data_IF_541146802767
#
_entry.id   IF_541146802767
#
_cell.length_a   1.000
_cell.length_b   1.000
_cell.length_c   1.000
_cell.angle_alpha   90.00
_cell.angle_beta   90.00
_cell.angle_gamma   90.00
#
_symmetry.space_group_name_H-M   'P 1'
#
loop_
_entity.id
_entity.type
_entity.pdbx_description
1 polymer ?
#
# COMPACT_ATOMS: atom_id res chain seq x y z
N UNK A 1 41.55 53.43 -37.77
CA UNK A 1 42.01 54.83 -39.27
C UNK A 1 43.47 53.93 -39.39
N UNK A 2 43.20 54.20 -40.82
CA UNK A 2 44.60 53.89 -41.92
C UNK A 2 45.29 52.32 -41.91
N UNK A 3 45.33 52.09 -43.00
CA UNK A 3 45.25 51.87 -44.55
C UNK A 3 45.53 50.90 -45.04
N UNK A 4 45.30 49.85 -46.09
CA UNK A 4 44.50 49.91 -47.18
C UNK A 4 45.69 50.07 -48.22
N UNK A 5 46.38 48.79 -48.92
CA UNK A 5 46.83 49.04 -50.39
C UNK A 5 46.18 47.70 -50.70
N UNK A 6 45.63 47.34 -51.80
CA UNK A 6 45.72 47.64 -53.26
C UNK A 6 47.22 47.15 -54.37
N UNK A 7 47.36 46.72 -55.23
CA UNK A 7 45.94 46.16 -56.30
C UNK A 7 47.09 44.65 -56.99
N UNK A 8 46.01 43.64 -57.43
CA UNK A 8 45.75 43.19 -58.83
C UNK A 8 46.43 43.53 -60.04
N UNK A 9 46.84 42.60 -60.70
CA UNK A 9 45.64 41.74 -61.20
C UNK A 9 46.21 40.81 -62.01
N UNK A 10 45.69 39.73 -62.40
CA UNK A 10 45.41 38.58 -64.12
C UNK A 10 46.01 37.94 -64.70
N UNK A 11 46.14 36.62 -65.22
CA UNK A 11 45.89 36.03 -66.43
C UNK A 11 45.48 33.96 -65.36
N UNK A 12 44.85 33.00 -65.86
CA UNK A 12 44.14 32.96 -67.14
C UNK A 12 43.15 32.05 -66.90
N UNK A 13 41.81 32.24 -66.81
CA UNK A 13 40.90 31.15 -67.55
C UNK A 13 41.00 29.94 -68.06
N UNK A 14 39.37 29.37 -67.39
CA UNK A 14 38.74 28.18 -67.36
C UNK A 14 38.84 27.15 -67.59
N UNK A 15 38.84 25.77 -66.89
CA UNK A 15 37.73 24.81 -67.04
C UNK A 15 38.20 23.28 -66.06
N UNK A 16 37.37 23.17 -65.30
CA UNK A 16 36.43 21.86 -65.43
C UNK A 16 35.93 21.53 -64.31
N UNK A 17 34.71 20.81 -64.50
CA UNK A 17 33.76 20.47 -63.47
C UNK A 17 33.61 19.13 -62.52
N UNK A 18 33.77 18.87 -62.06
CA UNK A 18 33.89 17.00 -60.79
C UNK A 18 32.84 16.72 -61.11
N UNK A 19 32.34 15.98 -61.71
CA UNK A 19 31.14 14.77 -61.93
C UNK A 19 31.01 14.34 -60.79
N UNK A 20 29.24 14.36 -60.04
CA UNK A 20 29.11 13.64 -58.61
C UNK A 20 29.45 11.72 -58.36
N UNK A 21 30.40 11.73 -57.62
CA UNK A 21 30.62 10.02 -57.48
C UNK A 21 29.37 9.24 -57.41
N UNK A 22 28.85 8.47 -58.14
CA UNK A 22 27.98 7.64 -57.85
C UNK A 22 28.38 6.18 -57.30
N UNK A 23 28.62 6.27 -55.71
CA UNK A 23 28.30 4.79 -55.34
C UNK A 23 27.38 4.06 -55.02
N UNK A 24 27.63 2.75 -55.46
CA UNK A 24 26.97 1.70 -55.56
C UNK A 24 25.78 1.06 -54.23
N UNK A 25 24.65 0.90 -54.48
CA UNK A 25 23.76 0.83 -53.45
C UNK A 25 24.36 -0.70 -52.57
N UNK A 26 24.49 -0.35 -51.53
CA UNK A 26 24.29 -1.67 -50.79
C UNK A 26 23.27 -2.23 -50.52
N UNK A 27 23.09 -3.41 -50.69
CA UNK A 27 21.74 -4.39 -50.59
C UNK A 27 21.08 -4.21 -49.15
N UNK A 28 19.72 -3.92 -48.96
CA UNK A 28 19.10 -3.52 -47.44
C UNK A 28 19.74 -5.07 -46.47
N UNK A 29 20.16 -4.54 -45.87
CA UNK A 29 20.45 -5.56 -44.40
C UNK A 29 19.43 -5.62 -44.03
N UNK A 30 18.51 -6.60 -44.18
CA UNK A 30 17.36 -7.02 -43.02
C UNK A 30 17.67 -6.84 -41.93
N UNK A 31 16.82 -5.42 -41.68
CA UNK A 31 16.94 -4.93 -39.98
C UNK A 31 15.95 -5.99 -38.82
N UNK A 32 17.08 -6.70 -38.42
CA UNK A 32 16.36 -7.89 -37.64
C UNK A 32 15.49 -7.23 -36.82
N UNK A 33 14.43 -7.40 -36.46
CA UNK A 33 13.32 -6.72 -35.67
C UNK A 33 13.53 -6.72 -34.37
N UNK A 34 14.43 -5.61 -33.48
CA UNK A 34 15.07 -6.17 -32.28
C UNK A 34 13.76 -6.74 -31.48
N UNK A 35 13.48 -7.82 -30.47
CA UNK A 35 12.34 -8.15 -30.24
C UNK A 35 11.69 -7.32 -29.48
N UNK A 36 10.22 -6.79 -29.53
CA UNK A 36 9.56 -5.65 -29.18
C UNK A 36 9.71 -5.72 -27.35
N UNK A 37 10.03 -4.71 -26.95
CA UNK A 37 10.40 -5.20 -25.21
C UNK A 37 9.64 -5.23 -24.90
N UNK A 38 9.40 -6.67 -23.89
CA UNK A 38 8.20 -7.60 -23.44
C UNK A 38 7.42 -6.50 -22.28
N UNK A 39 6.28 -5.76 -23.18
CA UNK A 39 5.43 -5.56 -21.80
C UNK A 39 5.12 -5.78 -21.19
N UNK A 40 5.07 -7.42 -20.26
CA UNK A 40 4.28 -7.57 -19.85
C UNK A 40 5.32 -8.96 -18.67
N UNK A 41 5.04 -8.93 -17.49
CA UNK A 41 5.52 -9.59 -16.93
C UNK A 41 5.21 -11.28 -16.68
N UNK A 42 6.01 -11.98 -16.63
CA UNK A 42 6.31 -13.27 -17.08
C UNK A 42 5.42 -14.23 -16.41
N UNK A 43 4.32 -14.77 -16.77
CA UNK A 43 3.54 -15.17 -16.13
C UNK A 43 4.01 -16.62 -15.49
N UNK A 44 4.63 -17.48 -15.99
CA UNK A 44 6.09 -17.98 -15.41
C UNK A 44 6.66 -18.00 -14.12
N UNK A 45 7.27 -16.15 -14.23
CA UNK A 45 8.00 -15.75 -13.40
C UNK A 45 7.17 -15.84 -11.81
N UNK A 46 5.93 -15.21 -12.75
CA UNK A 46 5.01 -14.50 -11.29
C UNK A 46 4.42 -15.94 -10.55
N UNK A 47 4.44 -17.35 -10.75
CA UNK A 47 3.63 -17.79 -10.78
C UNK A 47 4.76 -18.78 -9.79
N UNK A 48 5.80 -18.79 -9.61
CA UNK A 48 6.71 -19.56 -8.95
C UNK A 48 7.31 -18.48 -8.22
N UNK A 49 6.97 -17.15 -8.10
CA UNK A 49 7.24 -15.68 -7.32
C UNK A 49 5.94 -15.98 -6.51
N UNK A 50 4.79 -16.20 -6.83
CA UNK A 50 3.80 -16.10 -5.94
C UNK A 50 3.22 -17.43 -5.03
N UNK A 51 3.55 -18.93 -5.60
CA UNK A 51 3.90 -20.13 -5.37
C UNK A 51 4.93 -20.16 -4.06
N UNK A 52 5.98 -19.98 -3.85
CA UNK A 52 6.79 -19.78 -3.31
C UNK A 52 6.37 -18.51 -2.05
N UNK A 53 5.59 -17.46 -2.37
CA UNK A 53 5.18 -16.75 -0.84
C UNK A 53 4.05 -17.59 -0.42
N UNK A 54 3.02 -18.16 -1.41
CA UNK A 54 2.28 -18.89 -0.59
C UNK A 54 2.82 -19.96 -0.02
N UNK A 55 3.90 -21.08 -0.35
CA UNK A 55 4.18 -21.67 0.53
C UNK A 55 5.04 -21.18 1.64
N UNK A 56 5.67 -20.68 1.53
CA UNK A 56 6.16 -20.21 2.40
C UNK A 56 5.51 -19.26 3.67
N UNK A 57 4.35 -18.97 3.51
CA UNK A 57 3.69 -18.11 4.27
C UNK A 57 2.80 -19.50 5.04
N UNK A 58 2.47 -20.66 3.91
CA UNK A 58 1.62 -21.81 5.01
C UNK A 58 2.37 -22.42 5.72
N UNK A 59 4.24 -22.45 5.38
CA UNK A 59 4.80 -23.10 6.17
C UNK A 59 4.88 -21.91 7.69
N UNK A 60 5.07 -21.33 7.32
CA UNK A 60 5.04 -19.81 8.62
C UNK A 60 3.96 -20.49 9.56
N UNK A 61 2.61 -20.37 8.68
CA UNK A 61 1.41 -20.64 9.49
C UNK A 61 1.43 -22.33 10.45
N UNK A 62 1.86 -23.22 9.38
CA UNK A 62 1.99 -24.24 10.26
C UNK A 62 2.82 -24.19 10.89
N UNK A 63 4.00 -23.81 11.08
CA UNK A 63 4.98 -23.44 12.02
C UNK A 63 4.35 -22.92 13.34
N UNK A 64 4.02 -21.88 13.12
CA UNK A 64 3.67 -20.80 14.33
C UNK A 64 2.69 -21.78 15.43
N UNK A 65 1.17 -22.50 14.45
CA UNK A 65 0.35 -23.54 14.83
C UNK A 65 0.70 -24.46 15.43
N UNK A 66 2.04 -25.20 15.23
CA UNK A 66 2.32 -26.19 15.96
C UNK A 66 3.18 -26.05 17.08
N UNK A 67 4.20 -24.85 17.13
CA UNK A 67 4.95 -24.14 18.32
C UNK A 67 3.99 -23.37 19.39
N UNK A 68 2.81 -23.12 19.28
CA UNK A 68 2.08 -22.16 20.11
C UNK A 68 1.94 -22.99 21.34
N UNK A 69 0.93 -24.03 21.05
CA UNK A 69 0.84 -25.01 22.74
C UNK A 69 1.85 -25.28 23.77
N UNK A 70 3.76 -24.45 23.20
CA UNK A 70 4.70 -24.70 23.78
C UNK A 70 5.22 -23.64 24.07
N UNK A 71 4.18 -22.09 23.95
CA UNK A 71 4.31 -21.07 24.13
C UNK A 71 3.22 -20.19 25.09
N UNK A 72 2.20 -20.86 24.95
CA UNK A 72 0.98 -20.55 25.60
C UNK A 72 1.01 -20.02 26.89
N UNK A 73 0.38 -19.01 27.37
CA UNK A 73 0.50 -18.23 28.59
C UNK A 73 1.44 -17.74 28.92
N UNK A 74 2.63 -16.99 28.38
CA UNK A 74 3.43 -16.61 28.55
C UNK A 74 3.60 -14.63 28.24
N UNK A 75 2.80 -14.52 27.95
CA UNK A 75 1.82 -13.40 27.67
C UNK A 75 0.51 -12.81 28.24
N UNK A 76 -0.54 -11.87 28.01
CA UNK A 76 -1.63 -12.10 28.38
C UNK A 76 -2.44 -12.23 27.43
N UNK A 77 -4.06 -12.68 27.62
CA UNK A 77 -4.61 -13.03 26.47
C UNK A 77 -5.46 -10.91 26.02
N UNK A 78 -6.15 -11.24 25.38
CA UNK A 78 -6.52 -9.95 24.76
C UNK A 78 -7.39 -9.19 25.94
N UNK A 79 -8.05 -10.23 26.23
CA UNK A 79 -9.23 -9.89 27.44
C UNK A 79 -8.29 -9.51 28.66
N UNK A 80 -7.69 -9.93 29.01
CA UNK A 80 -6.99 -9.40 29.81
C UNK A 80 -6.31 -8.00 29.97
N UNK A 81 -5.65 -8.17 28.61
CA UNK A 81 -4.74 -6.73 28.01
C UNK A 81 -5.98 -5.46 28.38
N UNK A 82 -6.98 -6.01 27.39
CA UNK A 82 -8.13 -4.50 27.59
C UNK A 82 -8.63 -4.48 28.78
N UNK A 83 -8.66 -5.28 29.84
CA UNK A 83 -9.06 -5.35 31.38
C UNK A 83 -9.11 -3.84 31.85
N UNK A 84 -7.79 -3.49 32.11
CA UNK A 84 -6.97 -2.60 33.07
C UNK A 84 -7.25 -1.00 32.26
N UNK A 85 -7.91 -1.10 30.55
CA UNK A 85 -7.48 0.21 30.02
C UNK A 85 -8.44 1.27 30.45
N UNK A 86 -9.44 1.13 31.38
CA UNK A 86 -10.10 2.61 31.82
C UNK A 86 -9.57 3.05 32.87
N UNK A 87 -7.95 2.43 33.38
CA UNK A 87 -8.07 3.13 34.65
C UNK A 87 -6.44 3.00 34.36
N UNK A 88 -5.34 2.07 33.38
CA UNK A 88 -4.32 2.42 33.45
C UNK A 88 -3.65 3.10 32.07
N UNK A 89 -2.50 4.10 32.60
CA UNK A 89 -1.82 5.15 31.12
C UNK A 89 -0.92 3.91 30.41
N UNK A 90 -0.46 3.21 30.85
CA UNK A 90 0.54 1.98 29.84
C UNK A 90 -0.59 1.13 29.13
N UNK A 91 -1.78 1.12 29.81
CA UNK A 91 -2.32 -0.43 28.84
C UNK A 91 -2.55 0.20 27.79
N UNK A 92 -3.40 2.17 28.53
CA UNK A 92 -4.03 3.08 26.91
C UNK A 92 -2.53 3.26 25.71
N UNK A 93 -1.46 3.21 26.82
CA UNK A 93 -0.24 3.99 25.49
C UNK A 93 0.07 2.52 24.78
N UNK A 94 -0.40 1.13 25.47
CA UNK A 94 -0.44 -0.04 24.21
C UNK A 94 -1.33 -0.32 23.49
N UNK A 95 -2.24 0.28 23.65
CA UNK A 95 -3.77 0.13 22.80
C UNK A 95 -3.70 0.95 21.46
N UNK A 96 -3.73 2.42 21.86
CA UNK A 96 -3.03 3.33 20.84
C UNK A 96 -1.48 2.76 19.98
N UNK A 97 -0.71 2.03 20.64
CA UNK A 97 0.25 1.24 19.30
C UNK A 97 -0.17 0.22 19.19
N UNK A 98 -0.98 -0.38 19.31
CA UNK A 98 -1.57 -1.68 18.90
C UNK A 98 -2.30 -0.99 17.93
N UNK A 99 -3.47 0.05 17.72
CA UNK A 99 -4.51 0.74 16.64
C UNK A 99 -3.34 0.40 15.57
N UNK A 100 -1.81 1.23 15.39
CA UNK A 100 -0.93 1.03 14.09
C UNK A 100 -0.46 -0.30 12.90
N UNK A 101 -1.57 -1.47 13.84
CA UNK A 101 -1.71 -2.83 13.02
C UNK A 101 -3.03 -3.27 13.07
N UNK A 102 -3.92 -2.59 13.87
CA UNK A 102 -5.57 -2.97 13.75
C UNK A 102 -5.86 -3.06 12.17
N UNK A 103 -5.49 -2.09 11.32
CA UNK A 103 -5.79 -2.52 9.81
C UNK A 103 -5.11 -3.31 9.24
N UNK A 104 -4.43 -4.41 9.41
CA UNK A 104 -4.34 -6.02 9.42
C UNK A 104 -4.99 -6.72 9.78
N UNK A 105 -5.57 -6.32 10.75
CA UNK A 105 -6.69 -7.27 11.95
C UNK A 105 -5.74 -7.99 12.91
N UNK A 106 -4.51 -7.33 13.05
CA UNK A 106 -3.49 -7.49 14.25
C UNK A 106 -3.59 -7.41 15.58
N UNK A 107 -3.90 -6.24 15.63
CA UNK A 107 -4.56 -5.35 16.74
C UNK A 107 -2.94 -5.64 18.36
N UNK A 108 -2.06 -5.53 17.75
CA UNK A 108 -1.01 -6.03 18.09
C UNK A 108 0.25 -4.68 19.06
N UNK A 109 0.50 -4.34 19.89
CA UNK A 109 1.59 -3.49 20.08
C UNK A 109 2.58 -3.72 19.69
N UNK A 110 3.38 -5.24 19.83
CA UNK A 110 4.22 -6.04 19.49
C UNK A 110 4.77 -5.65 17.95
N UNK A 111 3.31 -5.87 17.27
CA UNK A 111 3.34 -6.30 15.69
C UNK A 111 3.68 -4.39 15.22
N UNK A 112 3.41 -3.65 15.95
CA UNK A 112 3.32 -2.20 16.01
C UNK A 112 5.01 -1.58 15.97
N UNK A 113 5.32 -2.40 16.85
CA UNK A 113 6.74 -1.60 17.54
C UNK A 113 7.46 -2.83 16.33
N UNK A 114 7.31 -3.60 15.44
CA UNK A 114 8.26 -4.11 14.76
C UNK A 114 8.14 -4.04 13.34
N UNK A 115 6.66 -2.85 13.32
CA UNK A 115 6.25 -2.48 11.90
C UNK A 115 6.83 -1.00 11.91
N UNK A 116 7.34 -0.12 13.00
CA UNK A 116 7.79 1.09 13.17
C UNK A 116 9.48 0.36 12.36
N UNK A 117 9.59 -0.52 13.58
CA UNK A 117 11.12 -0.55 13.28
C UNK A 117 11.85 -1.01 11.55
N UNK A 118 10.96 -1.80 11.15
CA UNK A 118 10.94 -2.50 9.95
C UNK A 118 10.83 -1.03 8.81
N UNK A 119 9.68 -0.45 8.86
CA UNK A 119 9.80 1.33 8.24
C UNK A 119 11.42 2.33 8.43
N UNK A 120 11.39 2.07 9.58
CA UNK A 120 12.62 3.20 9.97
C UNK A 120 13.56 2.74 9.38
N UNK A 121 14.09 1.15 9.55
CA UNK A 121 15.25 0.82 8.38
C UNK A 121 15.12 1.08 7.25
N UNK A 122 13.71 0.91 6.39
CA UNK A 122 13.91 1.00 5.32
C UNK A 122 13.56 2.38 5.00
N UNK A 123 13.18 3.25 5.29
CA UNK A 123 13.56 4.66 5.06
C UNK A 123 15.42 5.26 5.44
N UNK A 124 15.61 4.62 6.35
CA UNK A 124 17.14 4.91 6.25
C UNK A 124 18.34 3.88 5.66
N UNK A 125 17.43 2.90 5.19
CA UNK A 125 18.17 2.43 4.02
C UNK A 125 18.25 3.17 2.69
N UNK A 126 16.85 3.18 2.29
CA UNK A 126 16.37 4.12 0.92
C UNK A 126 16.94 5.28 0.96
N UNK A 127 16.71 6.41 2.12
CA UNK A 127 17.12 7.94 1.98
C UNK A 127 18.91 7.84 1.63
N UNK A 128 19.66 6.55 2.13
CA UNK A 128 21.15 6.38 1.71
C UNK A 128 21.31 5.57 0.76
N UNK A 129 20.69 5.24 0.12
CA UNK A 129 20.68 4.44 -1.62
C UNK A 129 20.50 3.36 -1.56
N UNK A 130 20.68 2.30 -0.25
CA UNK A 130 20.76 1.10 -0.18
C UNK A 130 20.29 0.22 -1.85
N UNK A 131 20.60 -1.04 -1.90
CA UNK A 131 19.92 -1.82 -2.64
C UNK A 131 18.88 -2.72 -2.09
N UNK A 132 19.24 -2.99 -0.70
CA UNK A 132 18.33 -4.14 -0.03
C UNK A 132 17.28 -3.35 0.92
N UNK A 133 17.29 -1.85 0.72
CA UNK A 133 15.98 -0.70 0.77
C UNK A 133 14.64 -1.38 1.01
N UNK A 134 14.51 -2.60 0.05
CA UNK A 134 13.35 -2.93 -0.31
C UNK A 134 12.64 -2.10 -1.81
N UNK A 135 11.38 -2.22 -1.92
CA UNK A 135 10.78 -1.06 -2.65
C UNK A 135 10.36 0.46 -1.99
N UNK A 136 10.57 1.71 -2.70
CA UNK A 136 10.94 2.57 -2.05
C UNK A 136 9.82 3.02 -1.41
N UNK A 137 9.55 3.19 0.30
CA UNK A 137 9.03 3.12 1.11
C UNK A 137 8.05 4.38 0.77
N UNK A 138 6.50 4.79 0.62
CA UNK A 138 6.31 5.85 1.27
C UNK A 138 6.20 6.28 -0.51
N UNK A 139 6.03 5.49 -1.44
CA UNK A 139 5.75 5.51 -3.00
C UNK A 139 7.19 6.24 -3.31
N UNK A 140 7.96 6.54 -2.33
CA UNK A 140 9.76 7.10 -3.14
C UNK A 140 9.36 8.42 -2.81
N UNK A 141 8.42 8.73 -2.34
CA UNK A 141 7.75 10.34 -2.15
C UNK A 141 8.97 11.28 -1.27
N UNK A 142 9.80 10.30 -0.09
CA UNK A 142 10.80 11.04 0.77
C UNK A 142 9.81 11.49 2.19
N UNK A 143 8.38 11.37 1.87
CA UNK A 143 8.19 12.00 3.08
C UNK A 143 7.20 11.28 4.34
N UNK A 144 8.03 9.79 4.25
CA UNK A 144 7.80 9.16 5.51
C UNK A 144 7.92 9.34 6.96
N UNK A 145 8.87 10.40 7.27
CA UNK A 145 8.95 11.08 8.67
C UNK A 145 7.20 11.91 9.02
N UNK A 146 7.16 12.51 7.51
CA UNK A 146 5.98 13.90 7.77
C UNK A 146 4.54 12.77 7.83
N UNK A 147 4.86 11.79 7.04
CA UNK A 147 3.69 10.77 7.30
C UNK A 147 3.31 9.99 8.55
N UNK A 148 4.44 9.44 8.76
CA UNK A 148 4.64 8.63 10.57
C UNK A 148 3.96 9.49 11.47
N UNK A 149 4.58 10.40 11.20
CA UNK A 149 3.95 11.73 12.62
C UNK A 149 2.74 12.28 12.79
N UNK A 150 2.40 12.54 10.99
CA UNK A 150 0.87 13.16 11.28
C UNK A 150 -0.46 12.04 11.45
N UNK A 151 0.03 10.63 10.66
CA UNK A 151 -0.42 9.57 11.52
C UNK A 151 -0.80 9.38 12.47
N UNK A 152 0.00 9.42 13.53
CA UNK A 152 0.74 9.20 14.57
C UNK A 152 -0.12 10.32 15.30
N UNK A 153 0.06 11.48 15.19
CA UNK A 153 -0.97 12.13 15.81
C UNK A 153 -2.55 12.53 15.60
N UNK A 154 -2.67 12.19 14.60
CA UNK A 154 -3.99 11.70 13.77
C UNK A 154 -4.39 10.59 15.34
N UNK A 155 -3.90 9.45 14.72
CA UNK A 155 -4.33 8.25 16.03
C UNK A 155 -4.28 8.66 17.46
N UNK A 156 -3.73 9.30 18.06
CA UNK A 156 -3.53 9.88 19.82
C UNK A 156 -4.85 10.96 19.78
N UNK A 157 -4.70 11.76 18.98
CA UNK A 157 -6.10 12.93 18.64
C UNK A 157 -7.46 12.18 19.22
N UNK A 158 -7.42 10.69 18.02
CA UNK A 158 -8.42 10.12 17.91
C UNK A 158 -8.67 9.28 19.48
N UNK A 159 -7.59 8.96 19.95
CA UNK A 159 -7.66 8.12 21.63
C UNK A 159 -7.89 8.98 22.56
N UNK A 160 -7.81 9.94 22.33
CA UNK A 160 -7.81 11.04 23.15
C UNK A 160 -9.13 11.30 23.55
N UNK A 161 -9.80 11.91 22.23
CA UNK A 161 -11.44 12.52 22.17
C UNK A 161 -12.15 11.05 22.17
N UNK A 162 -11.62 9.77 21.50
CA UNK A 162 -12.78 9.06 21.49
C UNK A 162 -12.85 7.91 22.73
N UNK A 163 -11.41 7.96 23.25
CA UNK A 163 -11.13 6.24 23.63
C UNK A 163 -11.48 6.32 25.44
N UNK A 164 -12.51 7.23 25.50
CA UNK A 164 -13.47 6.96 26.57
C UNK A 164 -14.16 6.00 26.62
N UNK A 165 -14.48 5.78 25.17
CA UNK A 165 -15.68 4.74 24.80
C UNK A 165 -15.12 3.11 25.12
N UNK A 166 -13.98 3.04 25.18
CA UNK A 166 -13.18 1.56 25.63
C UNK A 166 -13.38 0.62 26.39
N UNK A 167 -14.39 1.34 27.60
CA UNK A 167 -15.00 0.29 28.45
C UNK A 167 -16.22 0.30 28.55
N UNK A 168 -17.30 0.33 27.59
CA UNK A 168 -17.86 0.01 26.47
C UNK A 168 -18.07 -1.01 25.51
N UNK A 169 -16.84 -1.25 25.41
CA UNK A 169 -16.19 -2.44 24.00
C UNK A 169 -15.09 -1.81 22.99
N UNK A 170 -14.97 -2.26 22.19
CA UNK A 170 -13.97 -2.02 20.86
C UNK A 170 -14.43 -0.55 20.19
N UNK A 171 -13.60 0.20 20.02
CA UNK A 171 -13.77 1.54 19.20
C UNK A 171 -12.85 1.73 18.15
N UNK A 172 -13.37 2.06 17.03
CA UNK A 172 -12.42 2.44 15.85
C UNK A 172 -11.80 3.37 15.86
N UNK A 173 -10.96 3.75 17.49
CA UNK A 173 -9.57 4.57 17.14
C UNK A 173 -8.45 4.82 16.45
N UNK A 174 -8.03 3.47 15.81
CA UNK A 174 -6.91 3.17 14.50
C UNK A 174 -7.24 4.12 13.35
N UNK A 175 -8.84 3.86 12.98
CA UNK A 175 -8.96 4.42 11.82
C UNK A 175 -7.96 5.56 10.71
N UNK A 176 -8.17 6.85 11.95
CA UNK A 176 -7.10 7.91 11.24
C UNK A 176 -5.60 8.02 10.71
N UNK A 177 -4.95 6.92 11.47
CA UNK A 177 -3.51 6.60 11.26
C UNK A 177 -3.37 5.95 9.72
N UNK A 178 -4.68 5.23 9.32
CA UNK A 178 -3.98 4.46 7.39
C UNK A 178 -5.13 5.62 6.18
N UNK A 179 -5.55 7.21 6.91
CA UNK A 179 -6.16 7.52 5.66
C UNK A 179 -6.02 8.91 5.42
N UNK A 180 -6.57 9.64 6.42
CA UNK A 180 -6.57 11.11 5.98
C UNK A 180 -5.39 12.19 6.18
N UNK A 181 -4.90 11.81 7.32
CA UNK A 181 -3.37 12.48 7.69
C UNK A 181 -2.30 12.13 6.41
N UNK A 182 -2.07 10.49 6.44
CA UNK A 182 -1.27 9.94 5.93
C UNK A 182 -1.56 11.09 4.04
N UNK A 183 -2.85 10.93 3.69
CA UNK A 183 -2.92 11.05 2.41
C UNK A 183 -3.26 12.87 2.18
N UNK A 184 -3.16 13.55 3.44
CA UNK A 184 -3.11 14.69 2.82
C UNK A 184 -1.40 15.36 2.98
N UNK A 185 -0.94 14.90 3.65
CA UNK A 185 0.99 14.54 3.59
C UNK A 185 0.99 14.73 1.86
N UNK A 186 0.95 13.18 1.70
CA UNK A 186 0.94 12.85 0.42
C UNK A 186 0.86 13.93 -0.87
N UNK A 187 -0.04 14.48 -0.66
CA UNK A 187 -0.79 15.20 -1.50
C UNK A 187 -0.46 17.02 -1.44
N UNK A 188 -0.77 17.45 -0.38
CA UNK A 188 0.35 18.85 -0.05
C UNK A 188 1.77 19.00 0.64
N UNK A 189 2.30 17.59 1.14
CA UNK A 189 3.71 17.68 1.16
C UNK A 189 4.31 17.62 2.58
N UNK A 190 5.46 18.09 2.43
CA UNK A 190 6.10 18.33 3.71
C UNK A 190 5.44 19.80 4.39
N UNK A 191 5.52 19.72 5.71
CA UNK A 191 5.64 21.20 6.60
C UNK A 191 3.94 21.18 7.44
N UNK A 192 4.63 21.80 8.56
CA UNK A 192 3.90 22.17 9.94
C UNK A 192 2.22 22.52 9.31
N UNK A 193 1.57 23.09 8.63
CA UNK A 193 0.42 23.34 8.47
C UNK A 193 -0.11 22.32 7.96
N UNK A 194 0.67 21.06 7.09
CA UNK A 194 0.16 20.26 6.25
C UNK A 194 -0.12 19.43 7.25
N UNK A 195 1.26 18.68 7.91
CA UNK A 195 1.40 18.20 9.27
C UNK A 195 -0.10 17.95 10.33
N UNK A 196 -0.34 19.33 10.36
CA UNK A 196 -1.67 19.54 11.76
C UNK A 196 -2.77 19.70 11.51
N UNK A 197 -2.94 19.78 9.83
CA UNK A 197 -4.33 20.24 9.36
C UNK A 197 -4.83 18.62 9.27
N UNK A 198 -3.66 17.88 8.55
CA UNK A 198 -4.17 16.15 8.28
C UNK A 198 -3.92 15.64 9.81
N UNK A 199 -3.89 15.91 10.83
CA UNK A 199 -3.78 15.06 11.60
C UNK A 199 -5.03 15.41 12.20
N UNK A 200 -5.91 17.07 12.40
CA UNK A 200 -6.91 16.99 13.40
C UNK A 200 -7.32 17.07 12.28
N UNK A 201 -8.05 17.34 11.30
CA UNK A 201 -9.04 16.29 10.35
C UNK A 201 -9.09 14.98 10.08
N UNK A 202 -8.09 14.23 10.21
CA UNK A 202 -8.01 13.24 10.59
C UNK A 202 -8.84 12.58 11.88
N UNK A 203 -8.76 12.62 12.70
CA UNK A 203 -9.08 12.69 13.89
C UNK A 203 -10.46 12.80 14.19
N UNK A 204 -10.81 14.33 13.59
CA UNK A 204 -12.51 14.88 13.70
C UNK A 204 -13.25 14.78 12.66
N UNK A 205 -12.48 13.64 11.60
CA UNK A 205 -13.33 13.55 10.36
C UNK A 205 -13.60 11.80 10.16
N UNK A 206 -13.14 10.70 10.88
CA UNK A 206 -13.26 9.24 10.93
C UNK A 206 -13.54 8.68 11.33
N UNK A 207 -13.17 8.98 12.94
CA UNK A 207 -13.16 8.13 14.17
C UNK A 207 -14.93 8.12 14.38
N UNK A 208 -15.23 10.06 14.45
CA UNK A 208 -16.30 9.83 15.18
C UNK A 208 -17.80 9.21 13.49
N UNK A 209 -17.43 9.39 12.44
CA UNK A 209 -18.22 8.87 11.21
C UNK A 209 -18.22 7.01 11.34
N UNK A 210 -16.60 6.79 11.62
CA UNK A 210 -16.96 5.47 12.20
C UNK A 210 -17.81 4.62 13.14
N UNK A 211 -17.94 5.50 14.03
CA UNK A 211 -18.46 4.92 14.92
C UNK A 211 -20.10 5.25 14.80
N UNK A 212 -20.79 6.52 14.18
CA UNK A 212 -21.59 6.60 13.58
C UNK A 212 -22.07 5.71 12.76
N UNK A 213 -21.54 5.11 11.66
CA UNK A 213 -21.69 3.91 10.61
C UNK A 213 -21.50 2.54 11.63
N UNK A 214 -20.84 2.49 12.23
CA UNK A 214 -20.93 1.10 13.23
C UNK A 214 -22.52 0.91 14.03
N UNK A 215 -22.82 2.03 14.61
CA UNK A 215 -24.16 1.84 15.20
C UNK A 215 -25.61 2.07 14.46
N UNK A 216 -25.32 2.69 13.19
CA UNK A 216 -26.99 2.81 12.29
C UNK A 216 -26.71 2.01 10.96
N UNK A 217 -25.50 1.48 10.74
CA UNK A 217 -25.31 1.21 9.45
C UNK A 217 -24.74 -0.71 9.50
N UNK A 218 -23.79 -0.96 10.13
CA UNK A 218 -22.73 -1.98 9.97
C UNK A 218 -23.40 -2.80 11.35
N UNK A 219 -23.99 -2.45 12.24
CA UNK A 219 -24.75 -3.00 13.48
C UNK A 219 -26.11 -3.78 13.01
N UNK A 220 -26.56 -3.25 12.52
CA UNK A 220 -28.32 -3.03 12.14
C UNK A 220 -28.15 -4.70 11.45
N UNK A 221 -27.45 -4.40 10.09
CA UNK A 221 -27.00 -4.92 9.00
C UNK A 221 -25.89 -6.27 9.31
N UNK A 222 -25.70 -6.64 10.38
CA UNK A 222 -25.33 -7.86 11.02
C UNK A 222 -23.75 -7.68 9.87
N UNK A 223 -23.21 -6.59 9.59
CA UNK A 223 -22.09 -6.14 8.42
C UNK A 223 -20.38 -6.53 9.74
N UNK A 224 -19.69 -7.10 9.01
CA UNK A 224 -18.33 -6.52 9.45
C UNK A 224 -18.07 -5.52 9.69
N UNK A 225 -17.47 -4.55 10.87
CA UNK A 225 -17.24 -3.37 11.27
C UNK A 225 -16.04 -2.78 10.26
N UNK A 226 -15.42 -3.58 9.50
CA UNK A 226 -14.27 -2.96 8.54
C UNK A 226 -14.96 -2.33 7.94
N UNK A 227 -16.56 -2.46 7.19
CA UNK A 227 -17.15 -1.70 6.24
C UNK A 227 -17.39 -0.41 6.60
N UNK A 228 -17.94 -0.29 7.85
CA UNK A 228 -18.42 1.26 8.12
C UNK A 228 -16.77 2.01 8.43
N UNK A 229 -15.55 1.07 9.18
CA UNK A 229 -13.63 1.52 9.01
C UNK A 229 -13.44 2.28 7.91
N UNK A 230 -14.02 1.54 7.09
CA UNK A 230 -13.00 2.01 5.39
C UNK A 230 -14.17 2.86 4.40
N UNK A 231 -16.13 2.59 4.70
CA UNK A 231 -16.36 3.87 4.71
C UNK A 231 -16.17 5.27 4.85
N UNK A 232 -16.21 5.28 6.20
CA UNK A 232 -15.92 6.51 6.80
C UNK A 232 -14.15 7.08 6.60
N UNK A 233 -13.55 6.40 6.39
CA UNK A 233 -11.87 6.45 5.73
C UNK A 233 -12.13 7.44 4.49
N UNK A 234 -13.30 7.07 3.52
CA UNK A 234 -13.51 7.74 2.32
C UNK A 234 -14.19 9.00 2.38
N UNK A 235 -15.41 8.71 3.09
CA UNK A 235 -15.84 10.27 3.84
C UNK A 235 -15.45 11.06 4.35
N UNK A 236 -14.49 10.82 5.39
CA UNK A 236 -13.61 11.39 6.00
C UNK A 236 -13.02 12.03 4.87
N UNK A 237 -12.15 11.37 4.35
CA UNK A 237 -10.97 12.43 3.05
C UNK A 237 -11.35 13.35 1.94
N UNK A 238 -13.11 12.83 1.51
CA UNK A 238 -13.40 13.46 0.69
C UNK A 238 -13.83 14.66 1.55
N UNK A 239 -14.81 15.10 2.50
CA UNK A 239 -14.94 16.05 3.62
C UNK A 239 -13.13 16.86 3.99
N UNK A 240 -12.22 16.21 4.12
CA UNK A 240 -11.02 16.92 4.09
C UNK A 240 -10.47 17.47 2.89
N UNK A 241 -10.29 16.58 2.11
CA UNK A 241 -10.01 17.27 0.50
C UNK A 241 -10.98 18.41 0.24
N UNK A 242 -12.18 18.42 0.04
CA UNK A 242 -13.54 19.34 0.13
C UNK A 242 -12.47 20.74 1.50
N UNK A 243 -12.70 20.62 2.62
CA UNK A 243 -12.15 21.96 3.44
C UNK A 243 -11.08 22.06 3.08
N UNK A 244 -9.66 21.53 2.95
CA UNK A 244 -8.33 21.71 2.41
C UNK A 244 -8.20 22.89 1.21
N UNK A 245 -9.42 23.19 0.19
CA UNK A 245 -9.10 23.81 -1.12
C UNK A 245 -9.74 25.32 -0.85
N UNK A 246 -9.80 25.21 0.74
CA UNK A 246 -10.94 26.45 1.24
C UNK A 246 -9.63 26.90 2.54
N UNK A 247 -8.21 26.50 2.58
CA UNK A 247 -7.51 26.66 3.64
C UNK A 247 -5.87 27.32 2.87
N UNK A 248 -6.06 28.96 3.07
CA UNK A 248 -5.19 29.12 2.25
C UNK A 248 -3.76 28.66 2.51
N UNK A 249 -3.41 28.48 3.48
CA UNK A 249 -2.10 27.15 3.43
C UNK A 249 -2.36 26.01 3.20
N UNK A 250 -3.47 25.12 2.88
CA UNK A 250 -3.33 24.21 1.97
C UNK A 250 -3.24 24.21 0.51
N UNK A 251 -1.77 24.64 0.20
CA UNK A 251 -1.44 25.14 -1.05
C UNK A 251 -1.04 23.39 -1.90
N UNK A 252 -1.30 23.16 -3.27
CA UNK A 252 -0.71 21.82 -3.81
C UNK A 252 0.74 22.13 -4.30
N UNK A 253 1.88 21.49 -4.34
CA UNK A 253 3.31 21.59 -4.56
C UNK A 253 2.86 22.44 -6.38
N UNK A 254 3.89 23.21 -5.69
CA UNK A 254 4.39 23.64 -7.75
C UNK A 254 4.93 22.50 -8.07
N UNK A 255 4.17 22.38 -9.62
CA UNK A 255 5.22 21.46 -10.54
C UNK A 255 6.25 21.76 -10.40
N UNK A 256 7.28 20.32 -10.50
CA UNK A 256 8.66 21.03 -10.71
C UNK A 256 9.10 21.45 -12.13
N UNK A 257 9.92 22.94 -11.51
CA UNK A 257 10.47 23.64 -13.20
C UNK A 257 10.17 22.93 -13.76
N UNK A 258 10.22 22.90 -15.39
CA UNK A 258 10.09 22.03 -16.26
C UNK A 258 11.92 22.74 -16.72
N UNK A 259 13.04 21.61 -17.04
CA UNK A 259 14.36 22.53 -17.04
C UNK A 259 14.84 23.02 -18.56
N UNK A 260 14.51 24.17 -19.15
CA UNK A 260 14.57 24.96 -19.93
C UNK A 260 16.00 24.28 -20.44
N UNK A 261 16.55 23.18 -21.16
CA UNK A 261 17.95 22.72 -21.39
C UNK A 261 17.83 22.67 -23.14
N UNK A 262 18.37 23.10 -24.03
CA UNK A 262 17.95 22.98 -25.51
C UNK A 262 18.66 21.47 -26.01
N UNK A 263 18.68 20.89 -25.07
CA UNK A 263 18.82 18.89 -25.20
C UNK A 263 17.54 18.91 -25.85
N UNK A 264 17.65 18.00 -27.02
CA UNK A 264 16.47 17.13 -27.54
C UNK A 264 15.96 16.27 -26.27
N UNK A 265 14.66 16.93 -25.57
CA UNK A 265 14.29 16.16 -24.27
C UNK A 265 14.17 15.27 -24.48
N UNK A 266 14.50 13.84 -23.92
CA UNK A 266 13.89 12.58 -23.52
C UNK A 266 12.42 12.89 -22.58
N UNK A 267 11.40 12.75 -23.13
CA UNK A 267 10.50 12.86 -22.18
C UNK A 267 10.93 11.79 -20.77
N UNK A 268 10.34 12.63 -19.66
CA UNK A 268 10.89 12.23 -18.60
C UNK A 268 10.82 10.92 -18.04
N UNK A 269 11.71 9.78 -18.14
CA UNK A 269 11.24 8.79 -18.24
C UNK A 269 10.67 7.75 -17.24
N UNK A 270 9.48 7.14 -17.89
CA UNK A 270 8.66 6.92 -17.10
C UNK A 270 9.06 6.06 -16.25
N UNK A 271 8.91 6.44 -14.16
CA UNK A 271 10.04 5.26 -13.55
C UNK A 271 10.06 3.95 -13.85
N UNK A 272 10.63 3.31 -14.38
CA UNK A 272 10.42 2.06 -14.69
C UNK A 272 10.73 1.15 -13.37
N UNK A 273 9.46 1.19 -12.65
CA UNK A 273 9.40 0.06 -11.64
C UNK A 273 9.73 -1.15 -11.46
N UNK A 274 10.00 -1.65 -13.11
CA UNK A 274 10.92 -3.24 -13.45
C UNK A 274 12.15 -2.66 -14.49
N UNK A 275 13.09 -2.43 -13.83
CA UNK A 275 14.49 -1.93 -14.02
C UNK A 275 15.08 -3.38 -14.95
N UNK A 276 15.49 -3.32 -16.48
CA UNK A 276 16.12 -4.49 -17.44
C UNK A 276 15.71 -4.98 -18.06
N UNK A 277 15.99 -5.84 -18.61
CA UNK A 277 15.38 -7.05 -19.61
C UNK A 277 14.62 -7.76 -18.45
N UNK A 278 13.69 -8.21 -19.32
CA UNK A 278 12.59 -9.50 -18.49
C UNK A 278 13.26 -10.69 -18.11
N UNK A 279 13.46 -11.39 -17.31
CA UNK A 279 13.74 -12.84 -16.94
C UNK A 279 12.51 -13.35 -16.33
N UNK A 280 12.71 -14.96 -16.13
CA UNK A 280 11.48 -15.46 -15.15
C UNK A 280 12.33 -15.38 -13.44
N UNK A 281 13.25 -15.40 -13.35
CA UNK A 281 13.90 -15.32 -12.01
C UNK A 281 13.59 -13.46 -11.76
N UNK A 282 13.92 -12.39 -12.44
CA UNK A 282 13.62 -11.15 -11.88
C UNK A 282 12.33 -11.12 -11.62
N UNK A 283 11.37 -11.52 -12.26
CA UNK A 283 9.66 -11.37 -12.45
C UNK A 283 9.38 -11.67 -11.02
N UNK A 284 10.02 -12.75 -11.06
CA UNK A 284 10.01 -14.24 -9.78
C UNK A 284 10.06 -13.05 -8.66
N UNK A 285 11.37 -12.88 -8.56
CA UNK A 285 11.98 -11.87 -7.57
C UNK A 285 11.01 -10.75 -6.86
N UNK A 286 10.52 -9.86 -7.81
CA UNK A 286 10.07 -9.18 -8.02
C UNK A 286 8.45 -8.93 -7.71
N UNK A 287 7.53 -10.51 -7.44
CA UNK A 287 6.32 -10.93 -7.29
C UNK A 287 6.60 -11.04 -6.45
N UNK A 288 7.43 -11.68 -5.44
CA UNK A 288 8.04 -12.19 -4.04
C UNK A 288 7.87 -11.00 -3.17
N UNK A 289 8.78 -9.97 -3.75
CA UNK A 289 8.69 -8.37 -3.05
C UNK A 289 7.23 -7.84 -2.84
N UNK A 290 6.55 -7.63 -3.98
CA UNK A 290 5.48 -7.17 -4.37
C UNK A 290 3.88 -7.72 -3.28
N UNK A 291 4.15 -9.19 -3.50
CA UNK A 291 3.40 -9.99 -2.13
C UNK A 291 3.43 -9.73 -0.81
N UNK A 292 4.75 -9.67 -0.61
CA UNK A 292 5.64 -9.42 0.70
C UNK A 292 5.02 -7.27 1.02
N UNK A 293 5.86 -6.64 0.07
CA UNK A 293 5.02 -5.08 0.52
C UNK A 293 3.91 -4.92 0.54
N UNK A 294 2.59 -5.56 0.39
CA UNK A 294 1.56 -5.31 0.17
C UNK A 294 0.94 -5.59 1.49
N UNK A 295 1.68 -6.04 2.46
CA UNK A 295 1.22 -5.79 3.88
C UNK A 295 1.26 -4.77 5.15
N UNK A 296 2.12 -4.10 4.48
CA UNK A 296 2.18 -2.19 5.17
C UNK A 296 1.77 -1.32 3.69
N UNK A 297 0.56 -1.34 2.78
CA UNK A 297 0.32 -0.88 1.78
C UNK A 297 -0.74 0.20 2.42
N UNK A 298 -1.35 -0.55 3.52
CA UNK A 298 -2.38 0.25 4.15
C UNK A 298 -1.72 1.46 4.65
N UNK A 299 -0.75 0.90 5.40
CA UNK A 299 -0.18 2.25 6.52
C UNK A 299 0.37 3.06 5.08
N UNK A 300 0.73 3.11 3.91
CA UNK A 300 1.23 3.59 2.93
C UNK A 300 2.77 3.62 2.89
N UNK A 301 2.97 2.41 3.46
CA UNK A 301 4.61 1.70 3.13
C UNK A 301 4.94 1.51 2.11
N UNK A 302 4.19 0.52 2.18
CA UNK A 302 4.23 -0.43 0.76
C UNK A 302 6.18 -1.19 0.31
N UNK A 303 6.47 -1.64 1.76
CA UNK A 303 7.86 -2.04 1.48
C UNK A 303 7.82 -3.56 2.77
N UNK A 304 9.25 -4.64 1.74
CA UNK A 304 9.14 -5.23 2.50
C UNK A 304 9.99 -5.37 4.18
N UNK A 305 10.63 -4.48 4.20
CA UNK A 305 11.09 -4.28 5.67
C UNK A 305 10.32 -4.03 6.93
N UNK A 306 9.04 -3.29 6.33
CA UNK A 306 8.12 -2.57 6.99
C UNK A 306 6.72 -4.06 7.36
N UNK A 307 7.08 -4.84 6.13
CA UNK A 307 5.91 -5.95 5.81
C UNK A 307 7.19 -7.09 7.17
N UNK A 308 8.13 -7.60 6.63
CA UNK A 308 8.83 -8.53 7.48
C UNK A 308 8.81 -8.12 9.18
N UNK A 309 9.13 -6.77 9.61
CA UNK A 309 8.90 -6.22 10.48
C UNK A 309 7.34 -6.68 11.72
N UNK A 310 6.42 -5.87 10.91
CA UNK A 310 4.79 -6.41 11.70
C UNK A 310 5.06 -7.71 11.90
N UNK A 311 5.30 -8.66 10.48
CA UNK A 311 5.28 -10.27 10.99
C UNK A 311 5.95 -10.64 11.89
N UNK A 312 7.34 -10.43 12.31
CA UNK A 312 7.92 -11.02 13.16
C UNK A 312 7.03 -10.47 14.35
N UNK A 313 6.83 -8.55 14.96
CA UNK A 313 6.16 -8.21 15.79
C UNK A 313 4.79 -9.69 16.18
N UNK A 314 4.02 -9.83 15.04
CA UNK A 314 2.94 -10.42 15.39
C UNK A 314 2.94 -11.67 15.53
N UNK A 315 3.91 -12.64 15.29
CA UNK A 315 4.76 -13.81 15.17
C UNK A 315 5.14 -13.57 16.65
N UNK A 316 5.90 -12.95 17.25
CA UNK A 316 6.11 -12.92 18.86
C UNK A 316 5.10 -12.81 19.05
N UNK A 317 3.95 -12.21 19.11
CA UNK A 317 2.59 -11.68 20.35
C UNK A 317 1.47 -13.55 19.84
N UNK A 318 1.44 -13.83 19.11
CA UNK A 318 0.72 -15.10 18.74
C UNK A 318 1.89 -15.85 19.48
N UNK A 319 3.26 -16.18 18.89
CA UNK A 319 4.27 -17.23 20.10
C UNK A 319 3.86 -16.87 22.02
N UNK A 320 3.80 -15.70 22.21
CA UNK A 320 3.45 -15.37 23.62
C UNK A 320 2.20 -15.55 24.30
N UNK A 321 1.37 -15.19 23.92
CA UNK A 321 0.05 -16.31 23.83
C UNK A 321 -0.71 -15.93 22.27
N UNK A 322 -1.31 -17.30 22.22
CA UNK A 322 -1.92 -17.40 20.81
C UNK A 322 -3.51 -16.33 20.76
N UNK A 323 -3.98 -16.50 22.18
CA UNK A 323 -5.32 -15.72 22.56
C UNK A 323 -4.78 -14.03 22.54
N UNK A 324 -4.02 -12.99 22.10
CA UNK A 324 -3.26 -11.98 22.16
C UNK A 324 -3.68 -11.34 21.09
N UNK A 325 -3.10 -11.16 20.23
CA UNK A 325 -3.37 -11.08 18.55
C UNK A 325 -4.86 -11.17 18.25
N UNK A 326 -4.94 -10.39 16.86
CA UNK A 326 -6.23 -10.95 16.23
C UNK A 326 -7.77 -11.00 16.95
N UNK A 327 -7.33 -9.47 18.02
CA UNK A 327 -8.80 -9.58 19.03
C UNK A 327 -9.11 -10.69 19.98
N UNK A 328 -8.21 -11.57 19.82
CA UNK A 328 -8.46 -12.96 21.17
C UNK A 328 -9.01 -14.06 20.35
N UNK A 329 -9.02 -14.19 18.74
CA UNK A 329 -9.34 -15.28 18.27
C UNK A 329 -8.92 -16.82 18.05
N UNK A 330 -7.81 -16.20 18.38
CA UNK A 330 -6.64 -17.78 17.97
C UNK A 330 -6.59 -17.91 16.32
N UNK A 331 -7.19 -16.92 15.28
CA UNK A 331 -7.31 -17.00 13.99
C UNK A 331 -5.89 -16.31 12.98
N UNK A 332 -4.97 -16.03 13.86
CA UNK A 332 -3.55 -15.07 13.24
C UNK A 332 -3.06 -15.86 11.98
N UNK A 333 -3.20 -17.33 12.18
CA UNK A 333 -2.83 -18.02 11.03
C UNK A 333 -3.18 -18.38 9.63
N UNK A 334 -4.80 -17.84 10.30
CA UNK A 334 -5.28 -17.80 8.90
C UNK A 334 -5.33 -16.51 7.90
N UNK A 335 -5.43 -15.47 8.99
CA UNK A 335 -4.91 -14.33 8.43
C UNK A 335 -3.76 -14.69 7.86
N UNK A 336 -2.81 -14.24 8.26
CA UNK A 336 -1.64 -14.70 7.72
C UNK A 336 -1.78 -15.13 6.76
N UNK A 337 -2.00 -16.38 6.38
CA UNK A 337 -2.49 -16.74 5.08
C UNK A 337 -3.11 -17.10 4.11
N UNK A 338 -4.28 -16.24 4.13
CA UNK A 338 -5.59 -15.54 3.59
C UNK A 338 -5.07 -14.26 2.89
N UNK A 339 -3.89 -13.37 3.89
CA UNK A 339 -3.14 -12.07 2.90
C UNK A 339 -2.18 -12.85 2.00
N UNK A 340 -1.44 -13.17 2.30
CA UNK A 340 -0.23 -13.84 1.46
C UNK A 340 -0.81 -14.31 0.04
N UNK A 341 -1.98 -15.60 0.00
CA UNK A 341 -2.89 -15.89 -0.90
C UNK A 341 -3.37 -14.83 -1.76
N UNK A 342 -4.02 -13.88 -1.20
CA UNK A 342 -5.08 -12.83 -1.95
C UNK A 342 -3.97 -11.61 -2.59
N UNK A 343 -3.24 -11.73 -2.05
CA UNK A 343 -2.62 -10.62 -2.64
C UNK A 343 -1.45 -11.11 -3.55
N UNK A 344 -1.14 -12.27 -3.65
CA UNK A 344 -0.45 -13.68 -4.34
C UNK A 344 -1.29 -13.74 -6.23
N UNK A 345 -2.59 -14.29 -5.42
CA UNK A 345 -3.79 -13.83 -6.79
C UNK A 345 -3.86 -13.11 -7.19
N UNK A 346 -4.33 -12.04 -6.54
CA UNK A 346 -4.21 -10.51 -7.31
C UNK A 346 -3.03 -9.95 -8.34
N UNK A 347 -1.39 -10.41 -7.89
CA UNK A 347 -0.40 -10.14 -8.40
C UNK A 347 -0.47 -10.93 -9.51
N UNK A 348 -1.16 -11.98 -9.76
CA UNK A 348 -0.93 -12.88 -11.04
C UNK A 348 -1.85 -12.14 -12.09
N UNK A 349 -3.47 -11.58 -11.73
CA UNK A 349 -4.62 -11.62 -12.56
C UNK A 349 -4.20 -10.11 -12.91
N UNK A 350 -3.74 -9.27 -12.01
CA UNK A 350 -3.51 -7.91 -12.40
C UNK A 350 -2.05 -7.64 -12.83
N UNK A 351 -0.93 -8.15 -13.31
CA UNK A 351 -0.03 -8.74 -13.32
C UNK A 351 0.53 -7.86 -14.60
N UNK A 352 -0.60 -7.51 -15.65
CA UNK A 352 -0.58 -6.35 -17.13
C UNK A 352 -1.04 -4.82 -16.73
N UNK A 353 -0.69 -4.59 -15.62
CA UNK A 353 -0.84 -3.23 -14.75
C UNK A 353 0.11 -2.59 -14.74
N UNK A 354 1.17 -3.92 -14.18
CA UNK A 354 2.60 -3.17 -13.13
C UNK A 354 3.67 -2.67 -14.18
N UNK A 355 3.74 -2.88 -15.51
CA UNK A 355 4.84 -2.19 -16.24
C UNK A 355 4.51 -1.24 -16.82
N UNK A 356 5.65 -0.13 -17.23
CA UNK A 356 5.89 1.34 -17.49
C UNK A 356 5.39 1.75 -16.28
N UNK A 357 5.31 1.77 -15.45
CA UNK A 357 4.93 3.11 -14.30
C UNK A 357 3.70 2.47 -13.20
N UNK A 358 2.80 1.85 -14.41
CA UNK A 358 1.35 1.81 -13.72
C UNK A 358 1.35 0.85 -12.63
N UNK A 359 0.11 0.54 -11.55
CA UNK A 359 -0.07 -0.38 -10.70
C UNK A 359 -1.65 -0.67 -10.51
N UNK A 360 -1.64 -1.76 -9.48
CA UNK A 360 -2.86 -2.28 -9.24
C UNK A 360 -2.77 -2.59 -7.73
N UNK A 361 -3.98 -2.32 -6.60
CA UNK A 361 -3.94 -2.14 -5.36
C UNK A 361 -4.31 -3.55 -5.00
N UNK A 362 -3.24 -4.52 -5.31
CA UNK A 362 -3.58 -5.68 -4.53
C UNK A 362 -3.76 -5.99 -3.05
N UNK A 363 -3.20 -4.99 -2.28
CA UNK A 363 -3.41 -5.08 -0.85
C UNK A 363 -4.94 -4.79 -0.45
N UNK A 364 -5.90 -4.33 -1.33
CA UNK A 364 -6.74 -3.98 -0.53
C UNK A 364 -7.59 -5.19 -0.02
N UNK A 365 -7.86 -6.50 -0.80
CA UNK A 365 -8.46 -7.61 -0.04
C UNK A 365 -7.16 -8.31 1.58
N UNK A 366 -6.03 -7.73 1.11
CA UNK A 366 -5.03 -8.17 2.07
C UNK A 366 -5.23 -7.31 3.43
N UNK A 367 -6.09 -6.21 3.54
CA UNK A 367 -6.61 -5.18 4.75
C UNK A 367 -8.18 -5.14 5.05
N UNK A 368 -9.02 -6.32 4.20
CA UNK A 368 -10.58 -6.17 4.15
C UNK A 368 -10.90 -7.70 4.14
N UNK A 369 -11.20 -8.06 3.00
CA UNK A 369 -12.20 -9.15 2.17
C UNK A 369 -11.60 -10.51 3.18
N UNK A 370 -9.91 -10.33 2.58
CA UNK A 370 -9.59 -11.99 3.47
C UNK A 370 -9.47 -12.16 4.39
N UNK A 371 -9.00 -11.17 5.54
CA UNK A 371 -9.15 -11.43 7.21
C UNK A 371 -10.89 -11.14 7.68
N UNK A 372 -11.52 -10.48 6.83
CA UNK A 372 -12.74 -10.41 7.37
C UNK A 372 -14.10 -11.78 7.39
N UNK A 373 -13.49 -12.63 5.86
CA UNK A 373 -14.16 -13.60 5.71
C UNK A 373 -13.50 -14.76 6.95
N UNK A 374 -12.41 -14.59 7.20
CA UNK A 374 -11.43 -15.81 8.05
C UNK A 374 -12.29 -15.59 9.76
N UNK A 375 -12.42 -14.04 10.07
CA UNK A 375 -12.93 -13.72 11.46
C UNK A 375 -14.56 -14.00 11.32
N UNK A 376 -15.49 -14.13 10.10
CA UNK A 376 -16.55 -14.05 9.99
C UNK A 376 -17.02 -15.58 10.06
N UNK A 377 -15.99 -16.61 9.69
CA UNK A 377 -16.29 -18.24 9.40
C UNK A 377 -15.24 -18.71 9.56
N UNK A 378 -14.64 -18.50 10.69
CA UNK A 378 -13.91 -18.97 11.41
C UNK A 378 -13.02 -19.71 11.07
N UNK A 379 -12.10 -19.25 10.15
CA UNK A 379 -10.81 -19.59 9.18
C UNK A 379 -11.42 -21.22 8.67
N UNK A 380 -11.91 -21.31 7.85
CA UNK A 380 -12.67 -22.29 7.23
C UNK A 380 -11.96 -22.16 5.82
N UNK A 381 -11.48 -23.22 5.48
CA UNK A 381 -11.75 -23.26 3.88
C UNK A 381 -12.10 -23.03 2.84
N UNK A 382 -13.01 -22.34 2.91
CA UNK A 382 -14.36 -21.66 2.09
C UNK A 382 -13.96 -20.16 2.18
N UNK A 383 -14.17 -19.59 3.60
CA UNK A 383 -13.65 -18.66 4.19
C UNK A 383 -11.71 -18.06 3.58
N UNK A 384 -11.09 -18.55 3.85
CA UNK A 384 -9.45 -18.32 2.90
C UNK A 384 -9.48 -18.66 1.42
N UNK A 385 -10.02 -19.69 0.78
CA UNK A 385 -9.86 -20.03 -0.42
C UNK A 385 -10.78 -18.75 -1.38
N UNK A 386 -12.15 -19.11 -0.99
CA UNK A 386 -13.55 -17.75 -1.04
C UNK A 386 -12.95 -16.33 -1.48
N UNK A 387 -12.71 -16.27 -0.10
CA UNK A 387 -12.32 -14.68 0.35
C UNK A 387 -11.12 -14.34 -0.12
N UNK A 388 -10.15 -15.07 -0.67
CA UNK A 388 -8.95 -15.09 -1.52
C UNK A 388 -9.10 -14.43 -2.45
N UNK A 389 -10.22 -15.31 -3.22
CA UNK A 389 -10.03 -15.55 -4.84
C UNK A 389 -10.72 -14.07 -5.10
N UNK A 390 -12.43 -14.25 -4.43
CA UNK A 390 -13.47 -12.78 -4.38
C UNK A 390 -12.91 -11.71 -4.38
N UNK A 391 -12.07 -11.46 -3.19
CA UNK A 391 -11.47 -10.34 -2.87
C UNK A 391 -10.42 -9.82 -4.09
N UNK A 392 -9.54 -10.87 -4.45
CA UNK A 392 -8.28 -10.10 -5.60
C UNK A 392 -8.93 -9.82 -6.92
N UNK A 393 -10.08 -10.83 -6.79
CA UNK A 393 -10.66 -10.39 -8.12
C UNK A 393 -11.56 -8.51 -7.96
N UNK A 394 -12.29 -8.65 -7.11
CA UNK A 394 -13.32 -7.57 -6.78
C UNK A 394 -12.76 -6.28 -6.42
N UNK A 395 -11.79 -6.40 -5.54
CA UNK A 395 -11.23 -4.99 -5.06
C UNK A 395 -10.49 -4.29 -5.85
N UNK A 396 -9.71 -4.42 -6.58
CA UNK A 396 -8.85 -4.00 -7.56
C UNK A 396 -9.61 -3.45 -8.91
N UNK A 397 -10.30 -3.85 -9.23
CA UNK A 397 -11.57 -3.89 -9.72
C UNK A 397 -12.31 -2.72 -9.62
N UNK A 398 -13.28 -2.77 -8.53
CA UNK A 398 -14.01 -1.52 -7.86
C UNK A 398 -12.68 -0.50 -7.63
N UNK A 399 -11.94 -0.16 -6.95
CA UNK A 399 -10.96 0.58 -6.57
C UNK A 399 -10.88 1.33 -8.06
N UNK A 400 -9.53 0.80 -8.91
CA UNK A 400 -9.64 1.48 -10.19
C UNK A 400 -11.09 2.03 -10.86
N UNK A 401 -11.73 2.00 -10.83
CA UNK A 401 -13.12 2.48 -11.24
C UNK A 401 -13.51 3.50 -10.90
N UNK A 402 -13.46 3.57 -8.87
CA UNK A 402 -13.75 4.63 -8.28
C UNK A 402 -12.42 6.11 -8.44
N UNK A 403 -11.05 5.54 -8.06
CA UNK A 403 -10.41 6.32 -8.39
C UNK A 403 -9.95 7.17 -9.54
N UNK A 404 -10.40 6.56 -10.97
CA UNK A 404 -10.27 7.10 -11.80
C UNK A 404 -11.41 8.18 -12.38
N UNK A 405 -12.39 8.58 -11.29
CA UNK A 405 -13.81 9.07 -11.42
C UNK A 405 -13.20 10.44 -10.18
N UNK A 406 -12.03 10.64 -9.27
CA UNK A 406 -12.03 11.20 -8.47
C UNK A 406 -11.77 12.53 -8.82
N UNK A 407 -11.65 13.61 -8.25
CA UNK A 407 -11.02 14.83 -8.32
C UNK A 407 -9.59 14.92 -8.46
N UNK A 408 -8.53 15.51 -8.77
CA UNK A 408 -7.05 15.15 -9.50
C UNK A 408 -6.68 15.59 -8.16
N UNK A 409 -7.22 16.43 -7.50
CA UNK A 409 -6.66 16.88 -5.69
C UNK A 409 -6.86 15.97 -4.89
N UNK A 410 -7.61 14.98 -5.25
CA UNK A 410 -8.17 14.21 -4.28
C UNK A 410 -7.32 12.86 -4.11
N UNK A 411 -6.64 12.16 -3.15
CA UNK A 411 -5.83 11.01 -3.47
C UNK A 411 -6.43 10.01 -3.77
N UNK A 412 -5.93 8.92 -4.68
CA UNK A 412 -6.47 8.03 -4.90
C UNK A 412 -7.14 6.75 -4.06
N UNK A 413 -6.61 6.61 -2.92
CA UNK A 413 -6.82 5.62 -1.51
C UNK A 413 -8.74 5.66 -1.86
N UNK A 414 -9.11 6.93 -1.73
CA UNK A 414 -10.64 6.98 -1.44
C UNK A 414 -11.26 5.64 -2.24
N UNK A 415 -10.54 5.39 -3.59
CA UNK A 415 -11.31 4.32 -4.24
C UNK A 415 -10.83 3.06 -3.70
N UNK A 416 -9.66 2.84 -2.93
CA UNK A 416 -9.49 1.40 -2.75
C UNK A 416 -10.52 1.77 -1.17
N UNK A 417 -11.02 2.33 -0.85
CA UNK A 417 -11.32 2.12 0.51
C UNK A 417 -12.89 2.45 0.35
N UNK A 418 -13.27 2.92 -0.43
CA UNK A 418 -15.01 2.45 -1.33
C UNK A 418 -14.76 0.92 -1.47
N UNK A 419 -14.16 0.62 -2.15
CA UNK A 419 -13.66 -0.63 -2.37
C UNK A 419 -13.68 -1.60 -1.68
N UNK A 420 -12.68 -1.81 0.01
CA UNK A 420 -13.10 -2.16 0.83
C UNK A 420 -14.50 -2.68 1.89
N UNK A 421 -15.28 -1.32 1.56
CA UNK A 421 -16.57 -1.87 1.77
C UNK A 421 -17.43 -1.83 1.40
N UNK A 422 -17.56 -1.87 0.25
CA UNK A 422 -18.58 -2.47 -0.97
C UNK A 422 -18.18 -4.06 -1.19
N UNK A 423 -16.54 -4.18 -1.31
CA UNK A 423 -16.74 -5.75 -1.66
C UNK A 423 -16.34 -6.52 -0.19
N UNK A 424 -16.29 -5.63 0.79
CA UNK A 424 -16.21 -6.58 1.67
C UNK A 424 -18.09 -6.84 2.28
N UNK A 425 -18.69 -5.82 2.22
CA UNK A 425 -20.77 -6.17 2.06
C UNK A 425 -21.49 -7.08 1.60
N UNK A 426 -20.39 -7.39 0.48
CA UNK A 426 -20.93 -8.35 -0.68
C UNK A 426 -20.24 -9.79 -0.74
N UNK A 427 -18.86 -9.70 -0.55
CA UNK A 427 -18.31 -11.16 -0.19
C UNK A 427 -18.79 -11.93 0.87
N UNK A 428 -18.73 -11.18 1.87
CA UNK A 428 -18.43 -11.81 3.39
C UNK A 428 -19.95 -12.45 3.39
N UNK A 429 -21.13 -11.37 3.22
CA UNK A 429 -22.30 -12.26 3.45
C UNK A 429 -22.93 -13.36 2.17
N UNK A 430 -22.32 -12.87 1.03
CA UNK A 430 -21.83 -14.26 0.19
C UNK A 430 -21.44 -15.40 0.23
N UNK A 431 -20.25 -15.22 0.78
CA UNK A 431 -19.69 -16.56 1.69
C UNK A 431 -20.62 -17.32 2.30
N UNK A 432 -21.18 -16.42 3.29
CA UNK A 432 -22.45 -17.34 4.35
C UNK A 432 -23.48 -18.22 3.76
N UNK A 433 -23.76 -17.61 2.40
CA UNK A 433 -24.68 -18.25 1.66
C UNK A 433 -24.64 -19.45 1.04
N UNK A 434 -23.42 -19.53 0.72
CA UNK A 434 -22.88 -20.27 0.01
C UNK A 434 -21.93 -21.83 0.88
N UNK A 435 -21.81 -21.00 2.10
CA UNK A 435 -21.51 -21.91 3.18
C UNK A 435 -22.58 -23.04 3.72
N UNK A 436 -24.38 -21.99 3.02
CA UNK A 436 -25.32 -22.60 3.63
C UNK A 436 -26.04 -23.72 2.53
N UNK A 437 -25.08 -23.80 1.27
CA UNK A 437 -25.75 -24.37 0.35
C UNK A 437 -24.55 -26.11 0.20
N UNK A 438 -23.31 -26.20 0.92
CA UNK A 438 -22.19 -27.12 1.08
C UNK A 438 -23.18 -27.61 2.30
N UNK A 439 -23.28 -29.22 2.05
CA UNK A 439 -23.51 -29.91 2.97
C UNK A 439 -22.87 -30.58 4.20
#
# INVERSE_FOLDING_TARGET
>A
MTDNTRQNPSQEMLADVPVPNTQLGTPPQMATSAPTPRTELSLVGLLIGATAVVALFGALTAGISALSPLFTGQGPTYTEWVQPLPNDLLTRAQWALGDMTEPQFYKSWLASLGLLAGAALAWWAGSRGKRWAGMPISYGTGLWPWILGSATLSLVLSNLAFGGGLGEGWQPTFVPFVCVATATVLVYGKGWPVFLTGAILGAATTTPVAMLLINFVTGPLALPPVVANTLAMSIGAAATFIIARYLPWMRLPKPAPQQDTDAPTKPPAPVRTIPGTPTILKDAIWTVRRVVADFTETQFYANELASIGVIVGVVAAFLMNPLFPAYGTNLLPQILFVQALTSAIGVIVWRKLYRAGGWAPTYISVVSVGPASVLAYNGSALSIIGGAIAGALLCPLIARAVSARLPKDFHPFIGNTISMAISVSIIVPGLGLVAQLIP
#
